data_IF_097145555121
#
_entry.id   IF_097145555121
#
_cell.length_a   1.000
_cell.length_b   1.000
_cell.length_c   1.000
_cell.angle_alpha   90.00
_cell.angle_beta   90.00
_cell.angle_gamma   90.00
#
_symmetry.space_group_name_H-M   'P 1'
#
loop_
_entity.id
_entity.type
_entity.pdbx_description
1 polymer ?
#
# COMPACT_ATOMS: atom_id res chain seq x y z
N UNK A 1 -27.77 -47.45 0.41
CA UNK A 1 -27.25 -46.26 -0.21
C UNK A 1 -27.57 -45.08 0.65
N UNK A 2 -27.21 -44.41 1.86
CA UNK A 2 -27.27 -43.42 2.52
C UNK A 2 -26.64 -42.31 1.92
N UNK A 3 -27.81 -41.45 1.52
CA UNK A 3 -27.02 -40.22 0.92
C UNK A 3 -26.84 -39.36 2.05
N UNK A 4 -25.45 -38.80 2.07
CA UNK A 4 -25.03 -37.56 3.32
C UNK A 4 -25.30 -36.45 2.83
N UNK A 5 -26.66 -36.45 3.75
CA UNK A 5 -27.10 -34.96 4.03
C UNK A 5 -25.97 -34.19 4.91
N UNK A 6 -25.52 -33.14 4.55
CA UNK A 6 -24.78 -32.22 5.18
C UNK A 6 -25.29 -31.42 5.83
N UNK A 7 -26.06 -31.13 6.52
CA UNK A 7 -26.85 -30.24 7.44
C UNK A 7 -25.79 -28.96 7.97
N UNK A 8 -25.47 -27.90 6.82
CA UNK A 8 -24.97 -26.95 7.10
C UNK A 8 -25.77 -26.09 8.12
N UNK A 9 -25.29 -26.13 9.44
CA UNK A 9 -25.83 -25.01 10.57
C UNK A 9 -25.47 -23.86 10.03
N UNK A 10 -26.50 -22.76 10.00
CA UNK A 10 -26.88 -21.29 9.70
C UNK A 10 -24.91 -20.50 10.53
N UNK A 11 -24.59 -21.47 11.74
CA UNK A 11 -23.11 -20.75 12.33
C UNK A 11 -21.95 -21.01 11.62
N UNK A 12 -21.91 -21.97 10.85
CA UNK A 12 -20.69 -22.76 10.05
C UNK A 12 -20.49 -21.98 8.96
N UNK A 13 -22.20 -21.80 8.41
CA UNK A 13 -21.81 -21.30 7.03
C UNK A 13 -21.55 -19.48 7.26
N UNK A 14 -21.72 -18.94 8.52
CA UNK A 14 -21.30 -17.49 8.90
C UNK A 14 -19.37 -17.70 9.40
N UNK A 15 -19.84 -18.56 9.93
CA UNK A 15 -17.75 -18.90 10.48
C UNK A 15 -16.76 -18.96 9.44
N UNK A 16 -17.38 -19.80 8.04
CA UNK A 16 -16.86 -19.55 6.72
C UNK A 16 -16.57 -18.58 6.26
N UNK A 17 -17.64 -17.69 6.02
CA UNK A 17 -17.59 -15.96 5.50
C UNK A 17 -17.08 -15.18 6.43
N UNK A 18 -16.95 -15.09 7.42
CA UNK A 18 -16.09 -14.68 8.63
C UNK A 18 -14.48 -14.50 8.13
N UNK A 19 -14.02 -16.14 7.93
CA UNK A 19 -12.63 -16.28 7.87
C UNK A 19 -11.85 -15.91 6.64
N UNK A 20 -12.92 -15.72 5.50
CA UNK A 20 -12.18 -15.17 4.06
C UNK A 20 -12.12 -13.68 3.98
N UNK A 21 -13.54 -12.80 4.81
CA UNK A 21 -13.39 -12.04 5.19
C UNK A 21 -12.04 -11.24 5.49
N UNK A 22 -11.64 -11.89 6.65
CA UNK A 22 -10.52 -11.42 8.09
C UNK A 22 -9.07 -11.56 7.24
N UNK A 23 -9.18 -12.24 6.35
CA UNK A 23 -7.65 -12.64 5.35
C UNK A 23 -7.52 -11.96 4.42
N UNK A 24 -8.67 -11.71 4.39
CA UNK A 24 -8.67 -10.24 2.62
C UNK A 24 -8.61 -8.80 3.31
N UNK A 25 -9.22 -8.53 4.97
CA UNK A 25 -8.97 -7.50 5.51
C UNK A 25 -7.46 -7.28 5.73
N UNK A 26 -6.64 -8.55 6.69
CA UNK A 26 -5.52 -8.44 7.31
C UNK A 26 -4.32 -8.20 6.09
N UNK A 27 -4.51 -8.67 4.73
CA UNK A 27 -3.83 -8.46 3.33
C UNK A 27 -4.03 -6.95 3.28
N UNK A 28 -5.03 -6.00 3.05
CA UNK A 28 -5.32 -4.62 2.91
C UNK A 28 -4.50 -4.06 4.39
N UNK A 29 -4.81 -4.45 5.06
CA UNK A 29 -4.26 -3.42 6.08
C UNK A 29 -2.73 -3.52 6.40
N UNK A 30 -2.25 -4.64 5.92
CA UNK A 30 -0.58 -4.78 5.65
C UNK A 30 0.03 -3.72 4.36
N UNK A 31 -1.09 -3.93 3.56
CA UNK A 31 -0.73 -2.88 2.24
C UNK A 31 -0.23 -1.09 2.30
N UNK A 32 -1.92 -1.22 3.39
CA UNK A 32 -2.30 0.13 3.89
C UNK A 32 -0.95 0.70 4.74
N UNK A 33 -0.49 -0.42 5.49
CA UNK A 33 0.40 0.13 6.73
C UNK A 33 2.14 0.29 6.24
N UNK A 34 2.16 -0.23 4.92
CA UNK A 34 3.74 -0.36 4.23
C UNK A 34 3.47 0.66 3.63
N UNK A 35 2.77 1.28 2.69
CA UNK A 35 2.34 2.39 2.18
C UNK A 35 2.35 3.94 3.44
N UNK A 36 1.38 3.78 4.10
CA UNK A 36 1.56 4.42 5.03
C UNK A 36 2.58 5.16 5.60
N UNK A 37 3.52 3.78 6.23
CA UNK A 37 4.91 3.94 6.99
C UNK A 37 6.12 4.72 5.83
N UNK A 38 6.02 4.03 4.46
CA UNK A 38 7.14 4.68 3.84
C UNK A 38 6.26 6.17 3.51
N UNK A 39 5.29 6.35 3.29
CA UNK A 39 5.12 7.38 2.92
C UNK A 39 5.22 8.75 4.41
N UNK A 40 4.56 8.31 5.31
CA UNK A 40 4.76 8.92 6.87
C UNK A 40 6.45 9.18 7.03
N UNK A 41 7.03 8.38 6.72
CA UNK A 41 8.88 8.75 7.00
C UNK A 41 8.99 9.44 5.83
N UNK A 42 9.07 9.40 4.24
CA UNK A 42 9.45 10.66 3.34
C UNK A 42 8.36 11.84 4.07
N UNK A 43 7.05 11.83 4.06
CA UNK A 43 6.55 12.96 4.38
C UNK A 43 7.17 13.75 5.66
N UNK A 44 7.55 13.40 6.41
CA UNK A 44 8.61 13.74 8.07
C UNK A 44 9.61 14.21 8.03
N UNK A 45 10.24 13.81 7.06
CA UNK A 45 11.63 14.24 6.12
C UNK A 45 11.25 15.76 5.21
N UNK A 46 10.54 15.36 4.06
CA UNK A 46 10.28 16.44 3.44
C UNK A 46 9.78 17.71 4.30
N UNK A 47 8.50 17.52 5.24
CA UNK A 47 8.27 18.72 6.21
C UNK A 47 9.67 19.06 7.34
N UNK A 48 10.25 18.41 7.29
CA UNK A 48 10.94 18.87 8.24
C UNK A 48 12.79 19.70 7.25
N UNK A 49 12.74 19.31 6.40
CA UNK A 49 13.18 20.25 5.50
C UNK A 49 12.63 21.11 4.74
N UNK A 50 11.17 21.22 5.13
CA UNK A 50 11.11 22.58 5.02
C UNK A 50 10.89 23.49 5.93
N UNK A 51 10.95 22.99 7.32
CA UNK A 51 10.68 24.08 8.72
C UNK A 51 12.19 24.70 8.46
N UNK A 52 13.43 23.40 8.16
CA UNK A 52 14.80 23.76 8.31
C UNK A 52 14.99 25.29 7.23
N UNK A 53 14.67 25.11 6.29
CA UNK A 53 14.49 25.86 5.24
C UNK A 53 14.07 27.52 5.37
N UNK A 54 12.74 27.13 6.36
CA UNK A 54 12.22 28.37 6.55
C UNK A 54 12.62 29.16 8.01
N UNK A 55 13.66 28.61 8.66
CA UNK A 55 13.84 29.25 10.18
C UNK A 55 15.46 29.61 10.19
N UNK A 56 16.11 29.33 9.26
CA UNK A 56 17.54 29.08 8.89
C UNK A 56 18.57 30.09 7.51
N UNK A 57 19.02 31.37 7.89
CA UNK A 57 20.13 31.75 6.78
C UNK A 57 21.01 30.92 7.02
N UNK A 58 21.01 29.61 7.39
CA UNK A 58 22.13 28.86 7.12
C UNK A 58 22.37 28.25 5.52
N UNK A 59 22.80 29.07 4.68
CA UNK A 59 23.16 28.74 3.59
C UNK A 59 24.24 28.02 3.97
N UNK A 60 24.62 26.81 2.99
CA UNK A 60 25.86 25.54 2.45
C UNK A 60 26.26 24.71 3.56
N UNK A 61 25.45 24.00 4.39
CA UNK A 61 25.76 22.58 4.41
C UNK A 61 25.35 21.76 3.72
N UNK A 62 24.09 22.11 2.73
CA UNK A 62 23.40 21.24 2.03
C UNK A 62 23.37 19.96 1.26
N UNK A 63 24.54 19.97 0.60
CA UNK A 63 25.24 18.68 -0.14
C UNK A 63 25.14 17.23 0.45
N UNK A 64 25.59 17.09 1.44
CA UNK A 64 25.64 16.06 1.88
C UNK A 64 24.92 15.08 2.79
N UNK A 65 23.77 16.58 3.75
CA UNK A 65 22.67 16.01 4.66
C UNK A 65 21.25 15.52 3.41
N UNK A 66 21.23 16.63 2.11
CA UNK A 66 20.66 15.85 1.06
C UNK A 66 20.79 14.66 0.77
N UNK A 67 21.98 14.15 0.21
CA UNK A 67 22.69 12.68 0.01
C UNK A 67 22.45 11.99 0.53
N UNK A 68 21.94 11.76 2.17
CA UNK A 68 21.95 10.72 2.89
C UNK A 68 20.52 10.35 3.07
N UNK A 69 19.83 11.48 3.15
CA UNK A 69 18.09 11.82 2.96
C UNK A 69 17.71 11.03 2.13
N UNK A 70 18.20 11.42 0.92
CA UNK A 70 17.61 10.77 -0.57
C UNK A 70 17.98 8.80 0.11
N UNK A 71 18.66 8.36 0.33
CA UNK A 71 19.48 7.14 0.62
C UNK A 71 18.63 6.28 1.24
N UNK A 72 18.13 7.30 2.45
CA UNK A 72 17.54 6.28 2.99
C UNK A 72 15.78 6.28 2.99
N UNK A 73 15.34 7.41 2.07
CA UNK A 73 13.99 7.36 1.21
C UNK A 73 13.98 6.25 0.35
N UNK A 74 14.98 6.46 -0.49
CA UNK A 74 15.16 5.21 -1.43
C UNK A 74 14.58 3.31 -0.81
N UNK A 75 15.53 3.73 0.03
CA UNK A 75 15.70 2.28 0.90
C UNK A 75 14.50 1.68 1.50
N UNK A 76 13.95 2.71 2.33
CA UNK A 76 12.40 2.76 2.87
C UNK A 76 11.27 2.29 1.82
N UNK A 77 11.30 2.79 0.10
CA UNK A 77 10.27 2.75 -0.67
C UNK A 77 10.66 1.36 -1.43
N UNK A 78 12.12 0.83 -1.72
CA UNK A 78 12.76 -0.54 -1.61
C UNK A 78 11.98 -1.64 -0.76
N UNK A 79 11.89 -1.56 0.82
CA UNK A 79 10.88 -2.29 1.39
C UNK A 79 9.53 -2.43 1.61
N UNK A 80 8.97 -1.15 1.28
CA UNK A 80 7.75 -0.98 0.43
C UNK A 80 6.85 -1.73 -0.57
N UNK A 81 7.86 -1.55 -1.58
CA UNK A 81 8.09 -2.38 -2.78
C UNK A 81 7.85 -3.90 -2.67
N UNK A 82 8.83 -4.35 -1.73
CA UNK A 82 8.87 -5.87 -1.74
C UNK A 82 7.87 -6.36 -0.94
N UNK A 83 7.35 -5.65 0.62
CA UNK A 83 6.44 -6.11 1.07
C UNK A 83 5.20 -5.66 0.33
N UNK A 84 5.02 -5.02 -0.43
CA UNK A 84 3.38 -4.92 -1.15
C UNK A 84 3.26 -5.63 -2.23
N UNK A 85 4.71 -6.25 -2.93
CA UNK A 85 4.88 -7.41 -4.10
C UNK A 85 4.25 -8.41 -3.36
N UNK A 86 4.89 -9.09 -2.28
CA UNK A 86 4.75 -10.04 -1.40
C UNK A 86 3.06 -10.72 -1.34
N UNK A 87 2.71 -9.29 -0.52
CA UNK A 87 1.16 -9.17 -0.20
C UNK A 87 0.02 -9.57 -1.09
N UNK A 88 0.75 -8.90 -2.45
CA UNK A 88 -0.12 -9.24 -3.56
C UNK A 88 -0.15 -10.92 -4.45
N UNK A 89 1.58 -11.27 -4.43
CA UNK A 89 1.64 -12.20 -4.69
C UNK A 89 0.37 -12.73 -4.21
N UNK A 90 0.97 -13.25 -2.65
CA UNK A 90 -0.22 -14.50 -2.41
C UNK A 90 -2.00 -14.14 -2.53
N UNK A 91 -2.52 -12.99 -2.53
CA UNK A 91 -3.63 -12.57 -3.02
C UNK A 91 -4.10 -13.35 -3.89
N UNK A 92 -3.04 -13.23 -4.63
CA UNK A 92 -3.14 -13.78 -6.42
C UNK A 92 -3.51 -15.33 -5.67
N UNK A 93 -2.84 -15.88 -5.72
CA UNK A 93 -2.40 -17.78 -5.23
C UNK A 93 -3.72 -17.59 -4.36
N UNK A 94 -4.60 -17.15 -3.20
CA UNK A 94 -5.51 -17.23 -2.39
C UNK A 94 -7.11 -16.97 -3.53
N UNK A 95 -6.69 -16.63 -4.46
CA UNK A 95 -8.24 -15.75 -5.84
C UNK A 95 -7.55 -16.27 -7.20
N UNK A 96 -6.59 -17.63 -6.54
CA UNK A 96 -6.46 -18.27 -8.13
C UNK A 96 -7.92 -18.88 -8.62
N UNK A 97 -8.60 -20.11 -7.89
CA UNK A 97 -9.65 -20.60 -8.89
C UNK A 97 -10.72 -19.45 -8.74
N UNK A 98 -11.07 -18.22 -8.34
CA UNK A 98 -11.80 -17.53 -8.40
C UNK A 98 -11.28 -16.79 -10.09
N UNK A 99 -9.79 -16.63 -10.35
CA UNK A 99 -9.70 -15.81 -11.06
C UNK A 99 -9.67 -16.81 -12.77
N UNK A 100 -9.37 -18.55 -12.34
CA UNK A 100 -9.75 -19.29 -12.88
C UNK A 100 -10.61 -19.44 -13.51
N UNK A 101 -12.11 -19.55 -12.70
CA UNK A 101 -13.34 -19.65 -13.18
C UNK A 101 -13.78 -18.68 -14.06
N UNK A 102 -13.25 -17.24 -14.19
CA UNK A 102 -13.72 -16.21 -14.60
C UNK A 102 -12.40 -16.10 -15.87
N UNK A 103 -11.53 -16.70 -16.26
CA UNK A 103 -11.09 -16.44 -17.81
C UNK A 103 -11.97 -17.80 -18.09
N UNK A 104 -12.33 -19.08 -17.45
CA UNK A 104 -13.12 -19.77 -18.81
C UNK A 104 -14.75 -19.05 -18.82
N UNK A 105 -14.95 -18.43 -18.43
CA UNK A 105 -16.26 -17.37 -19.04
C UNK A 105 -15.86 -16.90 -20.30
N UNK A 106 -14.77 -16.35 -20.21
CA UNK A 106 -14.19 -15.25 -21.54
C UNK A 106 -13.88 -13.97 -20.74
N UNK A 107 -13.59 -13.93 -19.33
CA UNK A 107 -12.81 -12.61 -19.32
C UNK A 107 -11.15 -13.04 -19.77
N UNK A 108 -10.91 -11.75 -20.19
CA UNK A 108 -9.48 -11.63 -20.73
C UNK A 108 -8.44 -11.13 -19.79
N UNK A 109 -7.51 -11.55 -19.99
CA UNK A 109 -6.13 -11.14 -19.30
C UNK A 109 -6.07 -9.57 -18.60
N UNK A 110 -6.52 -8.65 -19.54
CA UNK A 110 -6.83 -7.03 -19.08
C UNK A 110 -7.42 -7.15 -18.38
N UNK A 111 -8.69 -7.58 -18.04
CA UNK A 111 -9.70 -7.42 -16.99
C UNK A 111 -8.95 -7.78 -15.70
N UNK A 112 -8.37 -9.02 -15.45
CA UNK A 112 -7.59 -9.04 -14.48
C UNK A 112 -6.76 -8.62 -13.81
N UNK A 113 -6.10 -7.78 -14.58
CA UNK A 113 -4.74 -6.77 -14.75
C UNK A 113 -5.50 -5.41 -14.15
N UNK A 114 -6.55 -5.16 -14.51
CA UNK A 114 -7.34 -3.53 -14.40
C UNK A 114 -7.87 -3.94 -13.11
N UNK A 115 -8.18 -5.11 -12.73
CA UNK A 115 -8.96 -5.31 -11.00
C UNK A 115 -7.76 -5.31 -9.80
N UNK A 116 -6.26 -6.06 -10.07
CA UNK A 116 -5.98 -6.10 -9.54
C UNK A 116 -5.20 -4.40 -9.11
N UNK A 117 -5.11 -3.71 -10.47
CA UNK A 117 -4.64 -2.50 -10.48
C UNK A 117 -5.85 -1.08 -9.65
N UNK A 118 -7.20 -1.44 -9.94
CA UNK A 118 -8.02 -0.52 -9.14
C UNK A 118 -7.82 -1.09 -8.09
N UNK A 119 -7.54 -2.21 -7.08
CA UNK A 119 -7.51 -2.41 -5.59
C UNK A 119 -5.94 -1.84 -4.95
N UNK A 120 -5.00 -1.38 -6.21
CA UNK A 120 -3.80 -0.86 -5.49
C UNK A 120 -4.09 0.45 -5.40
N UNK A 121 -4.89 1.16 -6.86
CA UNK A 121 -5.24 2.68 -6.27
C UNK A 121 -5.94 2.71 -5.09
N UNK A 122 -7.21 2.26 -4.51
CA UNK A 122 -7.53 2.25 -3.09
C UNK A 122 -6.67 1.94 -2.40
N UNK A 123 -5.47 0.95 -2.34
CA UNK A 123 -5.28 1.27 -1.04
C UNK A 123 -3.77 2.09 -0.74
N UNK A 124 -3.32 2.63 -2.02
CA UNK A 124 -2.41 3.57 -1.60
C UNK A 124 -3.30 5.18 -1.54
N UNK A 125 -4.40 5.00 -2.19
CA UNK A 125 -4.97 6.55 -1.75
C UNK A 125 -5.14 6.30 -0.20
N UNK A 126 -5.45 5.25 0.31
CA UNK A 126 -6.00 5.10 1.64
C UNK A 126 -4.66 5.05 2.56
N UNK A 127 -3.97 4.43 2.15
CA UNK A 127 -2.34 4.42 3.10
C UNK A 127 -1.82 5.80 2.60
N UNK A 128 -1.46 6.49 1.63
CA UNK A 128 -1.12 7.74 1.40
C UNK A 128 -1.61 9.14 2.46
N UNK A 129 -3.29 8.74 2.49
CA UNK A 129 -3.63 10.03 3.26
C UNK A 129 -3.41 9.60 4.77
N UNK A 130 -3.38 8.39 4.93
CA UNK A 130 -3.19 8.03 6.41
C UNK A 130 -1.54 8.60 6.56
N UNK A 131 -0.35 8.03 5.90
CA UNK A 131 0.53 8.13 6.05
C UNK A 131 1.18 9.73 5.85
N UNK A 132 0.53 10.19 5.34
CA UNK A 132 0.63 11.88 5.15
C UNK A 132 0.12 12.35 6.65
N UNK A 133 -1.05 12.12 6.84
CA UNK A 133 -1.73 12.55 8.29
C UNK A 133 -1.10 12.07 9.78
N UNK A 134 -0.17 10.42 9.74
CA UNK A 134 1.10 10.04 10.55
C UNK A 134 2.31 10.76 10.56
N UNK A 135 2.53 11.35 9.33
CA UNK A 135 4.61 11.79 9.19
C UNK A 135 4.02 13.05 9.45
N UNK A 136 3.30 13.92 9.39
CA UNK A 136 2.43 15.20 10.14
C UNK A 136 2.37 15.32 11.44
N UNK A 137 1.71 14.26 12.02
CA UNK A 137 1.56 13.92 14.08
C UNK A 137 3.24 13.58 14.32
N UNK A 138 4.11 12.90 13.68
CA UNK A 138 5.52 12.37 13.74
C UNK A 138 6.42 14.07 13.59
N UNK A 139 6.09 14.85 12.75
CA UNK A 139 6.71 16.15 12.66
C UNK A 139 6.18 16.84 14.31
N UNK A 140 4.91 17.28 14.19
CA UNK A 140 4.55 17.96 15.55
C UNK A 140 5.00 17.27 17.02
N UNK A 141 5.32 15.67 16.87
CA UNK A 141 5.74 15.08 18.01
C UNK A 141 7.08 15.51 18.40
N UNK A 142 8.36 15.84 17.20
CA UNK A 142 9.56 15.86 17.15
C UNK A 142 9.67 17.30 17.28
N UNK A 143 8.89 18.55 16.89
CA UNK A 143 8.82 19.75 16.74
C UNK A 143 8.60 20.01 18.58
N UNK A 144 7.89 19.26 18.94
CA UNK A 144 7.81 19.35 20.57
C UNK A 144 8.59 19.23 21.87
N UNK A 145 9.49 18.16 21.25
CA UNK A 145 10.33 17.55 22.01
C UNK A 145 11.88 18.43 21.70
N UNK A 146 11.95 19.19 20.26
CA UNK A 146 13.37 20.44 20.51
C UNK A 146 12.96 21.83 20.69
N UNK A 147 11.94 21.90 20.96
CA UNK A 147 11.28 23.39 21.49
C UNK A 147 11.23 24.14 20.06
N UNK A 148 10.90 23.75 19.08
CA UNK A 148 10.97 24.73 17.72
C UNK A 148 9.42 24.98 17.96
N UNK A 149 8.90 26.13 17.66
CA UNK A 149 7.77 26.54 17.03
C UNK A 149 7.10 26.15 15.79
N UNK A 150 6.71 24.83 15.61
CA UNK A 150 6.12 23.64 14.52
C UNK A 150 4.91 24.57 13.66
N UNK A 151 5.06 26.16 14.08
CA UNK A 151 3.57 26.66 13.65
C UNK A 151 3.72 27.51 12.88
N UNK A 152 4.37 27.57 11.99
CA UNK A 152 4.21 28.22 10.51
C UNK A 152 4.71 27.29 9.38
N UNK A 153 4.08 26.68 9.27
CA UNK A 153 4.05 25.52 7.86
C UNK A 153 3.04 26.40 7.25
N UNK A 154 2.94 27.36 5.92
CA UNK A 154 1.91 27.68 5.07
C UNK A 154 0.58 26.74 4.68
N UNK A 155 -0.48 27.10 5.00
CA UNK A 155 -1.50 26.23 4.40
C UNK A 155 -1.47 25.49 3.02
N UNK A 156 -0.72 26.35 1.98
CA UNK A 156 -0.47 25.89 0.22
C UNK A 156 0.91 25.43 0.38
N UNK A 157 1.61 25.17 1.19
CA UNK A 157 2.57 24.34 1.26
C UNK A 157 2.12 22.68 1.58
N UNK A 158 1.65 22.59 2.79
CA UNK A 158 0.77 21.66 3.16
C UNK A 158 -0.12 20.78 1.82
N UNK A 159 -0.91 21.89 1.38
CA UNK A 159 -1.37 21.68 -0.07
C UNK A 159 -0.82 20.62 -1.09
N UNK A 160 0.45 21.19 -1.27
CA UNK A 160 1.34 20.73 -2.42
C UNK A 160 1.81 19.56 -2.30
N UNK A 161 2.24 19.48 -0.76
CA UNK A 161 2.74 18.00 -0.08
C UNK A 161 2.44 17.28 -0.43
N UNK A 162 1.01 17.17 0.04
CA UNK A 162 -0.02 16.29 0.15
C UNK A 162 -0.84 15.71 -1.49
N UNK A 163 -0.43 16.47 -2.09
CA UNK A 163 -0.48 16.39 -4.04
C UNK A 163 0.98 15.63 -4.47
N UNK A 164 2.32 15.72 -4.18
CA UNK A 164 3.29 15.12 -4.07
C UNK A 164 2.92 13.44 -3.56
N UNK A 165 3.21 13.56 -2.14
CA UNK A 165 2.72 12.30 -1.38
C UNK A 165 1.85 11.51 -1.98
N UNK A 166 0.48 11.90 -2.07
CA UNK A 166 -0.23 11.02 -3.18
C UNK A 166 -0.09 10.67 -4.27
N UNK A 167 0.55 11.52 -5.16
CA UNK A 167 1.10 10.99 -6.62
C UNK A 167 2.27 9.97 -6.40
N UNK A 168 2.81 9.93 -5.34
CA UNK A 168 4.11 9.53 -5.02
C UNK A 168 3.49 7.88 -4.68
N UNK A 169 2.18 7.55 -3.68
CA UNK A 169 2.27 6.77 -2.89
C UNK A 169 1.15 5.79 -4.20
N UNK A 170 0.54 6.53 -5.13
CA UNK A 170 0.31 6.00 -6.46
C UNK A 170 0.98 5.05 -7.07
N UNK A 171 2.14 6.01 -7.30
CA UNK A 171 3.14 5.46 -8.47
C UNK A 171 4.16 4.27 -7.86
N UNK A 172 4.39 4.22 -6.56
CA UNK A 172 5.10 3.43 -5.70
C UNK A 172 4.09 2.50 -5.70
N UNK A 173 2.93 2.37 -5.41
CA UNK A 173 2.06 0.81 -5.24
C UNK A 173 1.73 0.25 -6.29
N UNK A 174 1.75 1.17 -7.44
CA UNK A 174 1.32 0.92 -9.19
C UNK A 174 2.27 0.12 -9.61
N UNK A 175 3.85 0.21 -9.10
CA UNK A 175 4.64 0.05 -9.50
C UNK A 175 5.49 -1.35 -8.81
N UNK A 176 4.86 -1.49 -7.44
CA UNK A 176 5.04 -2.30 -6.62
C UNK A 176 4.08 -3.73 -7.27
N UNK A 177 2.65 -3.11 -7.45
CA UNK A 177 1.71 -4.23 -8.07
C UNK A 177 1.92 -4.63 -9.62
N UNK A 178 2.41 -4.04 -10.74
CA UNK A 178 2.38 -4.16 -11.97
C UNK A 178 3.00 -5.68 -12.20
N UNK A 179 4.08 -6.20 -11.64
CA UNK A 179 4.42 -7.69 -11.64
C UNK A 179 3.74 -8.63 -11.20
N UNK A 180 2.92 -8.62 -9.56
CA UNK A 180 1.98 -9.92 -9.85
C UNK A 180 0.19 -9.51 -9.85
N UNK A 181 -0.06 -8.64 -10.65
CA UNK A 181 -0.77 -7.67 -11.67
C UNK A 181 -0.54 -8.75 -12.83
N UNK A 182 0.07 -9.06 -13.32
CA UNK A 182 0.72 -9.53 -14.44
C UNK A 182 0.55 -11.04 -14.54
N UNK A 183 1.28 -11.42 -13.34
CA UNK A 183 1.58 -12.37 -12.92
C UNK A 183 -0.09 -13.35 -12.79
N UNK A 184 -0.89 -12.51 -12.13
CA UNK A 184 -2.32 -13.20 -12.05
C UNK A 184 -3.28 -13.28 -13.42
N UNK A 185 -3.04 -12.02 -14.33
CA UNK A 185 -3.28 -11.93 -15.51
C UNK A 185 -2.79 -13.03 -16.38
N UNK A 186 -1.65 -14.05 -16.47
CA UNK A 186 -1.09 -15.20 -17.13
C UNK A 186 -1.28 -16.24 -16.75
N UNK A 187 -2.37 -16.20 -15.41
CA UNK A 187 -2.56 -17.61 -14.82
C UNK A 187 -3.11 -18.36 -15.91
N UNK A 188 -2.82 -19.86 -16.31
CA UNK A 188 -3.55 -20.98 -17.05
C UNK A 188 -4.76 -21.25 -16.20
N UNK A 189 -6.32 -21.10 -16.97
CA UNK A 189 -7.47 -21.65 -16.39
C UNK A 189 -7.69 -23.01 -15.94
N UNK A 190 -6.85 -23.89 -16.66
CA UNK A 190 -6.72 -25.05 -16.60
C UNK A 190 -5.57 -25.38 -14.93
N UNK A 191 -4.61 -25.04 -14.74
CA UNK A 191 -3.83 -25.43 -13.66
C UNK A 191 -4.53 -24.74 -12.68
N UNK A 192 -5.62 -23.59 -12.75
CA UNK A 192 -6.01 -22.55 -11.39
C UNK A 192 -7.03 -23.17 -10.98
N UNK A 193 -7.57 -24.35 -11.96
CA UNK A 193 -9.01 -25.29 -11.53
C UNK A 193 -8.73 -26.65 -11.41
N UNK A 194 -7.15 -27.08 -11.20
CA UNK A 194 -6.75 -28.29 -10.99
C UNK A 194 -6.10 -27.77 -9.34
N UNK A 195 -5.63 -26.72 -8.87
CA UNK A 195 -5.25 -26.46 -7.62
C UNK A 195 -6.36 -27.26 -6.74
N UNK A 196 -6.33 -28.16 -6.20
CA UNK A 196 -6.78 -28.34 -4.91
C UNK A 196 -5.53 -28.25 -3.84
N UNK A 197 -5.97 -27.57 -3.25
CA UNK A 197 -5.48 -27.63 -1.89
C UNK A 197 -6.12 -27.22 -0.77
#
# INVERSE_FOLDING_TARGET
MDEGKITFRLSDAFRLGYDNVKRRFNRAFLNIAAIGLGIAFFSTLSLMDTIFRLNSQIRESGSMIEGYQYGLVLVSFVVCAISITNSMLIAVYERCREIGTMKCLGALDQHVLKLFLAESIILALLGGVLGFGTGFLALVLVCIFMGFRALSIPPSTLLLLLGKVTLLSLALSMLATIYPAYKAAKLDPVEALRYEV
#
